data_IF_484952431987
#
_entry.id   IF_484952431987
#
_cell.length_a   1.000
_cell.length_b   1.000
_cell.length_c   1.000
_cell.angle_alpha   90.00
_cell.angle_beta   90.00
_cell.angle_gamma   90.00
#
_symmetry.space_group_name_H-M   'P 1'
#
loop_
_entity.id
_entity.type
_entity.pdbx_description
1 polymer ?
#
# COMPACT_ATOMS: atom_id res chain seq x y z
N UNK A 1 7.04 5.81 -38.25
CA UNK A 1 7.17 6.34 -37.37
C UNK A 1 6.19 8.01 -36.89
N UNK A 2 5.89 8.34 -37.68
CA UNK A 2 4.75 9.42 -37.75
C UNK A 2 3.05 8.71 -37.12
N UNK A 3 2.89 7.86 -38.02
CA UNK A 3 1.34 7.48 -38.11
C UNK A 3 1.51 6.37 -36.75
N UNK A 4 2.28 6.25 -36.23
CA UNK A 4 1.97 5.81 -34.59
C UNK A 4 1.98 7.18 -33.54
N UNK A 5 3.17 7.67 -33.75
CA UNK A 5 3.01 9.07 -32.91
C UNK A 5 1.45 10.39 -32.86
N UNK A 6 0.83 9.66 -33.85
CA UNK A 6 -0.51 10.28 -34.62
C UNK A 6 -1.54 9.35 -34.01
N UNK A 7 -1.35 7.99 -33.50
CA UNK A 7 -1.85 7.14 -33.11
C UNK A 7 -2.45 7.71 -31.57
N UNK A 8 -1.12 7.01 -31.06
CA UNK A 8 -0.99 7.92 -29.37
C UNK A 8 -1.53 9.13 -28.96
N UNK A 9 -1.58 10.17 -29.59
CA UNK A 9 -1.86 11.42 -29.64
C UNK A 9 -3.43 11.72 -29.60
N UNK A 10 -4.23 10.86 -31.19
CA UNK A 10 -5.24 11.13 -31.17
C UNK A 10 -6.43 10.37 -30.94
N UNK A 11 -6.25 8.77 -30.16
CA UNK A 11 -6.52 7.42 -30.25
C UNK A 11 -6.78 7.62 -28.55
N UNK A 12 -8.33 7.75 -28.19
CA UNK A 12 -8.89 7.24 -27.01
C UNK A 12 -8.48 6.17 -26.49
N UNK A 13 -8.37 5.13 -27.33
CA UNK A 13 -7.72 3.69 -27.05
C UNK A 13 -6.64 3.50 -26.37
N UNK A 14 -5.67 4.87 -26.11
CA UNK A 14 -4.29 5.31 -25.31
C UNK A 14 -4.61 4.95 -24.03
N UNK A 15 -5.63 5.21 -23.53
CA UNK A 15 -5.91 4.93 -22.12
C UNK A 15 -6.19 3.53 -21.34
N UNK A 16 -6.08 2.62 -22.43
CA UNK A 16 -6.09 1.20 -22.09
C UNK A 16 -4.89 0.98 -21.08
N UNK A 17 -3.56 1.49 -22.01
CA UNK A 17 -2.33 1.35 -20.57
C UNK A 17 -2.83 1.86 -19.79
N UNK A 18 -3.38 3.08 -19.67
CA UNK A 18 -3.65 4.00 -18.39
C UNK A 18 -4.68 2.98 -17.53
N UNK A 19 -5.50 2.57 -18.04
CA UNK A 19 -6.35 1.64 -16.93
C UNK A 19 -5.63 0.50 -16.44
N UNK A 20 -4.93 -0.13 -17.32
CA UNK A 20 -4.49 -1.67 -16.99
C UNK A 20 -3.09 -0.97 -15.72
N UNK A 21 -2.84 0.37 -15.48
CA UNK A 21 -1.78 0.60 -14.91
C UNK A 21 -2.16 1.33 -13.76
N UNK A 22 -3.63 1.29 -13.77
CA UNK A 22 -4.27 2.10 -12.65
C UNK A 22 -4.71 0.51 -11.71
N UNK A 23 -5.22 -0.49 -12.91
CA UNK A 23 -6.04 -1.41 -12.11
C UNK A 23 -4.88 -2.21 -11.17
N UNK A 24 -3.47 -2.41 -11.72
CA UNK A 24 -2.09 -3.00 -11.32
C UNK A 24 -2.18 -2.19 -9.76
N UNK A 25 -2.31 -0.80 -9.77
CA UNK A 25 -2.23 0.13 -8.51
C UNK A 25 -3.30 0.14 -7.48
N UNK A 26 -4.40 -0.22 -7.98
CA UNK A 26 -6.00 -0.47 -6.92
C UNK A 26 -5.27 -1.76 -6.58
N UNK A 27 -5.01 -2.91 -7.11
CA UNK A 27 -4.29 -3.98 -6.79
C UNK A 27 -3.52 -3.95 -5.59
N UNK A 28 -2.27 -3.17 -5.83
CA UNK A 28 -1.17 -2.25 -4.68
C UNK A 28 -2.47 -2.30 -3.19
N UNK A 29 -3.50 -1.04 -3.83
CA UNK A 29 -3.92 -0.53 -2.59
C UNK A 29 -4.49 -1.55 -2.16
N UNK A 30 -5.27 -2.50 -2.31
CA UNK A 30 -6.12 -3.65 -1.93
C UNK A 30 -5.15 -4.30 -0.91
N UNK A 31 -4.27 -4.88 -1.46
CA UNK A 31 -2.96 -5.23 -0.16
C UNK A 31 -2.68 -4.74 0.55
N UNK A 32 -2.55 -3.29 0.35
CA UNK A 32 -1.64 -2.61 1.08
C UNK A 32 -2.61 -2.17 2.70
N UNK A 33 -4.31 -1.96 2.15
CA UNK A 33 -5.56 -1.72 2.92
C UNK A 33 -5.22 -2.90 3.70
N UNK A 34 -5.23 -4.04 3.49
CA UNK A 34 -5.31 -5.42 3.86
C UNK A 34 -4.06 -5.92 5.06
N UNK A 35 -3.41 -5.17 4.72
CA UNK A 35 -1.83 -4.50 5.88
C UNK A 35 -2.73 -3.74 7.28
N UNK A 36 -2.92 -2.87 6.47
CA UNK A 36 -3.12 -2.18 7.90
C UNK A 36 -4.36 -2.64 8.76
N UNK A 37 -5.38 -3.57 8.27
CA UNK A 37 -6.81 -4.24 8.94
C UNK A 37 -5.64 -4.73 9.35
N UNK A 38 -4.97 -5.85 9.11
CA UNK A 38 -4.05 -7.02 10.58
C UNK A 38 -3.29 -6.41 10.74
N UNK A 39 -2.71 -5.65 10.87
CA UNK A 39 -1.57 -4.48 12.11
C UNK A 39 -2.69 -3.96 13.10
N UNK A 40 -4.00 -3.26 12.68
CA UNK A 40 -5.08 -3.15 13.85
C UNK A 40 -5.56 -4.15 14.55
N UNK A 41 -6.36 -5.32 13.82
CA UNK A 41 -6.52 -6.62 14.35
C UNK A 41 -5.23 -7.05 15.28
N UNK A 42 -4.33 -7.23 14.93
CA UNK A 42 -3.32 -7.20 15.78
C UNK A 42 -3.05 -6.61 17.01
N UNK A 43 -3.07 -5.23 17.12
CA UNK A 43 -2.99 -4.31 17.90
C UNK A 43 -4.28 -4.54 18.78
N UNK A 44 -5.35 -4.69 18.69
CA UNK A 44 -6.36 -4.77 19.19
C UNK A 44 -6.31 -6.40 20.41
N UNK A 45 -5.88 -6.85 19.70
CA UNK A 45 -5.42 -8.61 20.13
C UNK A 45 -4.42 -8.39 21.14
N UNK A 46 -3.36 -7.72 21.40
CA UNK A 46 -2.69 -7.58 22.14
C UNK A 46 -2.94 -6.54 23.04
N UNK A 47 -3.70 -5.26 22.99
CA UNK A 47 -4.54 -4.97 24.07
C UNK A 47 -5.24 -5.54 24.84
N UNK A 48 -6.44 -6.36 24.75
CA UNK A 48 -7.10 -7.29 24.79
C UNK A 48 -6.42 -8.31 25.33
N UNK A 49 -6.14 -9.22 25.20
CA UNK A 49 -4.92 -10.66 25.51
C UNK A 49 -4.14 -10.25 26.18
N UNK A 50 -3.07 -9.36 25.99
CA UNK A 50 -2.19 -9.37 26.94
C UNK A 50 -1.85 -8.10 27.37
N UNK A 51 -3.24 -7.29 27.46
CA UNK A 51 -3.19 -6.19 28.53
C UNK A 51 -2.30 -5.45 28.61
N UNK A 52 -1.32 -5.17 27.27
CA UNK A 52 -0.35 -4.07 26.89
C UNK A 52 -0.52 -2.58 26.99
N UNK A 53 -0.33 -1.48 27.12
CA UNK A 53 -0.45 -0.16 27.01
C UNK A 53 -0.34 -0.15 25.63
N UNK A 54 -0.94 1.23 25.05
CA UNK A 54 -0.90 1.43 24.10
C UNK A 54 0.44 2.01 23.13
N UNK A 55 1.12 2.84 24.40
CA UNK A 55 2.65 3.14 23.81
C UNK A 55 3.13 1.87 23.72
N UNK A 56 3.25 0.50 24.40
CA UNK A 56 3.77 -0.32 24.22
C UNK A 56 4.06 -1.08 23.22
N UNK A 57 2.41 -1.19 22.67
CA UNK A 57 1.94 -1.37 21.00
C UNK A 57 2.58 -0.86 19.87
N UNK A 58 2.67 0.45 20.13
CA UNK A 58 3.52 1.65 19.47
C UNK A 58 4.38 1.02 18.97
N UNK A 59 5.71 1.46 20.00
CA UNK A 59 6.78 -0.01 20.01
C UNK A 59 6.48 -0.71 19.53
N UNK A 60 6.28 -2.06 19.53
CA UNK A 60 6.07 -3.15 19.39
C UNK A 60 5.97 -3.01 17.40
N UNK A 61 4.61 -1.97 17.25
CA UNK A 61 4.21 -1.80 16.07
C UNK A 61 5.80 -1.44 14.99
N UNK A 62 6.07 -0.26 15.80
CA UNK A 62 7.41 0.17 14.92
C UNK A 62 8.60 -0.63 15.16
N UNK A 63 8.81 -1.33 15.87
CA UNK A 63 9.81 -2.74 15.69
C UNK A 63 9.64 -3.34 15.14
N UNK A 64 8.53 -3.88 14.58
CA UNK A 64 7.68 -4.73 13.71
C UNK A 64 7.95 -4.72 12.46
N UNK A 65 7.75 -3.37 11.80
CA UNK A 65 7.77 -2.62 10.46
C UNK A 65 9.17 -2.52 10.20
N UNK A 66 10.02 -1.84 11.31
CA UNK A 66 11.39 -1.62 10.60
C UNK A 66 11.94 -3.65 10.77
N UNK A 67 11.44 -4.48 11.25
CA UNK A 67 11.94 -5.91 10.79
C UNK A 67 11.43 -6.27 9.74
N UNK A 68 10.40 -6.09 8.97
CA UNK A 68 9.77 -6.33 7.62
C UNK A 68 11.04 -6.15 6.85
N UNK A 69 11.25 -7.02 5.91
CA UNK A 69 11.73 -7.20 4.13
C UNK A 69 11.34 -5.49 3.61
N UNK A 70 12.87 -4.86 2.81
CA UNK A 70 12.64 -3.59 1.94
C UNK A 70 11.62 -3.48 1.62
N UNK A 71 11.48 -4.04 0.52
CA UNK A 71 10.30 -4.43 -0.23
C UNK A 71 8.90 -4.24 -0.03
N UNK A 72 8.43 -4.92 1.43
CA UNK A 72 7.07 -4.46 2.10
C UNK A 72 7.34 -2.83 2.82
N UNK A 73 8.24 -2.96 3.54
CA UNK A 73 8.48 -1.37 3.96
C UNK A 73 8.38 -0.15 3.07
N UNK A 74 8.97 -0.31 1.62
CA UNK A 74 8.48 0.54 0.77
C UNK A 74 7.40 0.73 0.27
N UNK A 75 6.48 -0.65 0.02
CA UNK A 75 5.00 -0.51 0.08
C UNK A 75 3.88 0.00 0.76
N UNK A 76 4.60 0.13 2.36
CA UNK A 76 4.04 0.64 3.33
C UNK A 76 4.43 1.83 4.12
N UNK A 77 5.36 2.51 2.85
CA UNK A 77 5.70 3.67 3.27
C UNK A 77 5.30 4.64 2.27
N UNK A 78 4.70 4.15 0.72
CA UNK A 78 3.61 5.12 0.63
C UNK A 78 2.72 5.77 0.88
N UNK A 79 2.01 5.19 1.66
CA UNK A 79 0.08 5.72 2.62
C UNK A 79 1.13 6.88 3.21
N UNK A 80 1.95 6.93 3.84
CA UNK A 80 2.37 7.88 4.47
C UNK A 80 2.71 9.79 3.76
N UNK A 81 2.86 9.56 2.52
CA UNK A 81 3.18 10.72 1.81
C UNK A 81 1.79 11.12 1.30
N UNK A 82 0.93 10.50 1.51
CA UNK A 82 -0.74 11.33 1.28
C UNK A 82 -1.08 11.91 2.60
N UNK A 83 -0.61 13.02 2.87
CA UNK A 83 -1.26 13.91 3.70
C UNK A 83 -1.31 15.69 3.15
#
# INVERSE_FOLDING_TARGET
MLAVENRNNTDLRTVGALFYHCCDELQDIQFIEAIQLIIDMLKNALQQKLMISKEQISEFIDYFINALPVFLKEKLSLLSCES
#
